data_IF_131936987358
#
_entry.id   IF_131936987358
#
_cell.length_a   1.000
_cell.length_b   1.000
_cell.length_c   1.000
_cell.angle_alpha   90.00
_cell.angle_beta   90.00
_cell.angle_gamma   90.00
#
_symmetry.space_group_name_H-M   'P 1'
#
loop_
_entity.id
_entity.type
_entity.pdbx_description
1 polymer ?
#
# COMPACT_ATOMS: atom_id res chain seq x y z
N UNK A 1 -69.22 -7.39 -63.28
CA UNK A 1 -68.04 -8.03 -62.43
C UNK A 1 -67.07 -7.07 -61.66
N UNK A 2 -68.07 -6.54 -60.50
CA UNK A 2 -67.43 -5.89 -59.69
C UNK A 2 -65.89 -6.27 -58.98
N UNK A 3 -64.65 -5.51 -59.01
CA UNK A 3 -63.66 -4.97 -58.27
C UNK A 3 -63.87 -4.24 -57.20
N UNK A 4 -63.80 -4.27 -55.82
CA UNK A 4 -63.83 -3.67 -55.11
C UNK A 4 -62.43 -3.58 -54.66
N UNK A 5 -61.82 -1.97 -54.66
CA UNK A 5 -60.72 -1.81 -54.16
C UNK A 5 -60.59 -1.40 -52.87
N UNK A 6 -59.87 -1.85 -51.59
CA UNK A 6 -60.23 -1.45 -50.46
C UNK A 6 -58.42 -0.74 -50.44
N UNK A 7 -59.17 0.24 -50.09
CA UNK A 7 -57.79 1.78 -49.18
C UNK A 7 -57.78 1.24 -47.77
N UNK A 8 -56.33 1.17 -47.86
CA UNK A 8 -56.15 0.64 -46.32
C UNK A 8 -55.12 1.98 -46.02
N UNK A 9 -55.71 3.12 -45.32
CA UNK A 9 -55.12 4.59 -45.04
C UNK A 9 -54.31 3.60 -43.78
N UNK A 10 -53.09 3.90 -43.71
CA UNK A 10 -52.58 3.80 -42.75
C UNK A 10 -51.99 4.97 -42.03
N UNK A 11 -52.62 5.22 -40.83
CA UNK A 11 -52.66 6.28 -39.82
C UNK A 11 -50.85 6.43 -39.33
N UNK A 12 -49.67 6.61 -40.02
CA UNK A 12 -48.13 6.98 -39.19
C UNK A 12 -48.53 7.94 -37.67
N UNK A 13 -47.82 6.63 -36.81
CA UNK A 13 -48.22 7.87 -35.22
C UNK A 13 -46.52 8.44 -35.48
N UNK A 14 -46.36 9.60 -36.18
CA UNK A 14 -45.38 10.44 -35.76
C UNK A 14 -44.89 10.80 -34.49
N UNK A 15 -44.33 10.03 -33.51
CA UNK A 15 -43.81 10.33 -32.46
C UNK A 15 -42.51 11.05 -32.09
N UNK A 16 -42.94 12.43 -32.43
CA UNK A 16 -41.54 13.66 -32.26
C UNK A 16 -40.99 13.19 -30.79
N UNK A 17 -40.09 12.56 -30.42
CA UNK A 17 -38.84 12.38 -29.30
C UNK A 17 -37.98 13.95 -29.92
N UNK A 18 -38.38 15.20 -28.95
CA UNK A 18 -37.58 16.03 -28.56
C UNK A 18 -36.03 15.39 -28.00
N UNK A 19 -35.52 14.99 -28.53
CA UNK A 19 -34.29 14.72 -27.72
C UNK A 19 -33.74 16.30 -27.18
N UNK A 20 -33.85 16.71 -25.78
CA UNK A 20 -33.09 17.83 -24.94
C UNK A 20 -31.91 17.12 -25.01
N UNK A 21 -30.69 17.74 -26.02
CA UNK A 21 -29.06 17.81 -26.47
C UNK A 21 -29.18 18.74 -24.92
N UNK A 22 -29.13 18.56 -23.83
CA UNK A 22 -28.46 19.37 -22.71
C UNK A 22 -26.52 19.94 -23.25
N UNK A 23 -26.70 20.97 -23.81
CA UNK A 23 -25.23 21.29 -24.25
C UNK A 23 -24.60 21.48 -23.02
N UNK A 24 -23.77 20.69 -22.70
CA UNK A 24 -22.83 21.35 -22.09
C UNK A 24 -22.01 22.24 -22.21
N UNK A 25 -22.12 23.58 -22.13
CA UNK A 25 -21.36 25.01 -22.19
C UNK A 25 -20.27 24.68 -21.33
N UNK A 26 -19.08 23.88 -21.79
CA UNK A 26 -17.74 24.08 -21.51
C UNK A 26 -17.63 25.60 -21.47
N UNK A 27 -17.65 26.39 -20.70
CA UNK A 27 -17.67 28.12 -20.31
C UNK A 27 -15.82 27.83 -21.01
N UNK A 28 -15.40 28.18 -21.60
CA UNK A 28 -13.79 28.22 -21.89
C UNK A 28 -13.69 29.28 -21.39
N UNK A 29 -12.84 28.92 -20.22
CA UNK A 29 -12.14 29.74 -19.11
C UNK A 29 -10.71 30.67 -20.58
N UNK A 30 -11.05 31.86 -20.55
CA UNK A 30 -10.16 32.99 -21.17
C UNK A 30 -9.09 32.26 -20.64
N UNK A 31 -7.96 32.22 -21.35
CA UNK A 31 -6.21 32.43 -20.67
C UNK A 31 -5.90 33.22 -20.29
N UNK A 32 -5.01 33.12 -18.70
CA UNK A 32 -4.83 34.15 -18.08
C UNK A 32 -4.08 35.15 -18.85
N UNK A 33 -4.09 35.99 -19.23
CA UNK A 33 -3.11 37.44 -19.33
C UNK A 33 -2.27 38.35 -18.58
N UNK A 34 -2.49 37.51 -17.47
CA UNK A 34 -1.25 38.08 -16.10
C UNK A 34 -0.91 37.05 -15.42
N UNK A 35 -0.09 36.97 -14.97
CA UNK A 35 0.70 35.60 -14.07
C UNK A 35 0.50 35.72 -12.70
N UNK A 36 -0.02 36.68 -11.87
CA UNK A 36 -0.82 36.83 -11.12
C UNK A 36 -2.32 35.97 -10.87
N UNK A 37 -3.13 35.47 -12.14
CA UNK A 37 -4.39 34.91 -12.58
C UNK A 37 -4.20 33.50 -12.11
N UNK A 38 -3.08 32.95 -11.56
CA UNK A 38 -2.54 31.78 -11.76
C UNK A 38 -2.26 30.75 -10.51
N UNK A 39 -2.26 32.50 -9.26
CA UNK A 39 -0.79 32.47 -8.35
C UNK A 39 -1.99 31.85 -7.60
N UNK A 40 -1.27 30.47 -6.15
CA UNK A 40 -2.28 30.22 -5.51
C UNK A 40 -1.19 30.52 -3.80
N UNK A 41 -1.81 31.72 -3.28
CA UNK A 41 -1.00 32.50 -2.29
C UNK A 41 -1.46 31.12 -0.49
N UNK A 42 -2.91 30.50 -0.44
CA UNK A 42 -3.09 29.65 0.45
C UNK A 42 -3.73 28.97 0.45
N UNK A 43 -3.69 27.36 0.64
CA UNK A 43 -2.87 27.34 2.39
C UNK A 43 -1.68 27.44 1.90
N UNK A 44 -0.60 27.96 3.03
CA UNK A 44 0.79 27.90 2.93
C UNK A 44 1.53 26.53 3.63
N UNK A 45 2.20 25.86 2.68
CA UNK A 45 2.68 24.37 2.90
C UNK A 45 2.78 24.00 4.68
N UNK A 46 2.89 23.18 5.13
CA UNK A 46 3.51 23.22 6.59
C UNK A 46 5.25 22.98 6.50
N UNK A 47 5.57 23.93 7.67
CA UNK A 47 7.13 23.15 7.44
C UNK A 47 7.42 22.31 8.23
N UNK A 48 8.00 21.35 7.46
CA UNK A 48 8.75 19.61 7.82
C UNK A 48 9.97 19.86 7.84
N UNK A 49 10.84 19.90 9.28
CA UNK A 49 12.34 19.65 9.25
C UNK A 49 12.75 18.52 9.04
N UNK A 50 13.64 18.17 8.97
CA UNK A 50 14.63 16.22 8.35
C UNK A 50 15.87 16.49 9.19
N UNK A 51 15.74 16.74 10.36
CA UNK A 51 16.90 16.89 11.58
C UNK A 51 17.43 14.96 12.09
N UNK A 52 18.68 14.84 12.71
CA UNK A 52 19.52 14.06 12.71
C UNK A 52 20.17 12.93 11.95
N UNK A 53 20.38 11.55 12.66
CA UNK A 53 20.99 10.96 11.69
C UNK A 53 20.25 10.11 10.98
N UNK A 54 18.97 9.64 11.60
CA UNK A 54 18.18 8.79 11.10
C UNK A 54 17.17 9.57 9.96
N UNK A 55 17.06 10.74 9.73
CA UNK A 55 16.46 11.85 9.03
C UNK A 55 14.96 11.49 9.44
N UNK A 56 14.55 11.82 10.45
CA UNK A 56 13.01 11.69 10.92
C UNK A 56 12.28 12.84 10.51
N UNK A 57 11.40 12.96 9.58
CA UNK A 57 10.13 14.78 9.54
C UNK A 57 9.54 14.81 11.15
N UNK A 58 9.98 15.67 11.03
CA UNK A 58 9.63 16.33 12.47
C UNK A 58 7.58 15.89 12.57
N UNK A 59 6.92 15.89 11.59
CA UNK A 59 5.69 15.43 11.54
C UNK A 59 5.13 14.28 11.27
N UNK A 60 6.58 13.27 12.05
CA UNK A 60 6.41 11.83 11.82
C UNK A 60 5.80 11.41 13.16
N UNK A 61 5.40 9.95 13.04
CA UNK A 61 5.19 9.29 14.03
C UNK A 61 6.35 8.11 14.36
N UNK A 62 7.03 8.20 15.38
CA UNK A 62 7.80 7.28 15.34
C UNK A 62 7.61 5.56 15.97
N UNK A 63 7.02 5.32 15.34
CA UNK A 63 6.90 3.45 15.45
C UNK A 63 7.91 2.58 16.40
N UNK A 64 9.42 3.02 16.11
CA UNK A 64 10.09 2.38 16.42
C UNK A 64 11.59 2.88 16.55
N UNK A 65 12.47 3.04 17.75
CA UNK A 65 13.35 3.75 17.91
C UNK A 65 14.84 3.27 18.30
N UNK A 66 14.13 1.63 18.41
CA UNK A 66 15.16 0.51 19.06
C UNK A 66 15.16 0.57 20.47
N UNK A 67 14.02 1.65 21.44
CA UNK A 67 14.27 1.55 22.99
C UNK A 67 12.87 0.47 23.44
N UNK A 68 11.96 0.38 22.65
CA UNK A 68 10.83 -0.52 23.15
C UNK A 68 10.17 -0.53 22.28
N UNK A 69 9.05 -1.31 22.93
CA UNK A 69 7.66 -1.92 21.47
C UNK A 69 6.76 -1.17 22.60
N UNK A 70 6.56 0.10 22.66
CA UNK A 70 5.37 1.03 23.05
C UNK A 70 4.45 1.37 22.44
N UNK A 71 4.70 1.37 20.93
CA UNK A 71 3.63 1.35 19.63
C UNK A 71 3.10 0.15 18.88
N UNK A 72 3.36 -0.97 19.59
CA UNK A 72 3.40 -2.27 18.87
C UNK A 72 2.69 -3.45 20.81
N UNK A 73 1.89 -3.96 19.95
CA UNK A 73 1.44 -5.03 20.22
C UNK A 73 1.41 -6.28 19.63
N UNK A 74 0.94 -7.81 20.17
CA UNK A 74 0.68 -9.17 19.66
C UNK A 74 -0.72 -8.96 18.74
N UNK A 75 -0.68 -9.48 17.44
CA UNK A 75 -1.62 -9.50 16.44
C UNK A 75 -2.52 -10.28 16.75
N UNK A 76 -2.13 -11.63 17.68
CA UNK A 76 -3.24 -12.49 18.10
C UNK A 76 -4.17 -11.99 18.73
N UNK A 77 -3.82 -11.21 20.23
CA UNK A 77 -4.04 -11.41 21.27
C UNK A 77 -4.12 -9.96 22.49
N UNK A 78 -3.88 -8.99 21.33
CA UNK A 78 -3.08 -7.49 21.50
C UNK A 78 -2.70 -7.70 22.67
N UNK A 79 -1.89 -8.85 23.63
CA UNK A 79 -0.81 -8.61 24.31
C UNK A 79 0.40 -7.61 24.27
N UNK A 80 1.57 -8.53 25.09
CA UNK A 80 3.33 -8.12 24.99
C UNK A 80 3.95 -8.79 23.31
N UNK A 81 4.61 -7.51 23.12
CA UNK A 81 5.37 -8.07 22.11
C UNK A 81 6.41 -9.44 22.27
N UNK A 82 6.59 -10.85 22.39
CA UNK A 82 7.36 -11.18 22.67
C UNK A 82 8.69 -11.58 21.40
N UNK A 83 9.19 -10.40 20.26
CA UNK A 83 10.24 -10.15 19.70
C UNK A 83 11.31 -10.12 20.33
N UNK A 84 12.81 -10.36 19.76
CA UNK A 84 13.78 -10.20 20.90
C UNK A 84 14.24 -8.57 20.11
N UNK A 85 14.09 -7.66 21.16
CA UNK A 85 14.80 -6.04 21.53
C UNK A 85 16.11 -6.46 21.46
N UNK A 86 17.22 -6.09 20.24
CA UNK A 86 18.53 -6.37 19.87
C UNK A 86 19.31 -5.09 20.91
N UNK A 87 20.60 -5.06 21.09
CA UNK A 87 21.85 -4.29 21.55
C UNK A 87 21.95 -2.88 20.30
N UNK A 88 21.63 -3.63 19.28
CA UNK A 88 22.19 -2.62 18.21
C UNK A 88 20.91 -1.72 18.01
N UNK A 89 19.90 -1.73 18.53
CA UNK A 89 18.52 -0.84 18.68
C UNK A 89 17.85 -0.96 17.49
N UNK A 90 17.51 -2.45 17.07
CA UNK A 90 16.72 -3.47 16.33
C UNK A 90 15.73 -4.37 16.73
N UNK A 91 14.92 -4.95 16.14
CA UNK A 91 14.05 -5.95 16.96
C UNK A 91 14.20 -7.28 15.73
N UNK A 92 14.01 -8.10 16.54
CA UNK A 92 14.44 -9.59 15.87
C UNK A 92 13.29 -10.27 15.93
N UNK A 93 12.47 -11.03 14.78
CA UNK A 93 11.26 -12.00 14.27
C UNK A 93 11.74 -12.87 15.38
N UNK A 94 10.57 -13.46 16.72
CA UNK A 94 11.43 -14.87 17.54
C UNK A 94 10.36 -15.89 16.78
N UNK A 95 10.50 -16.58 16.29
CA UNK A 95 9.68 -18.02 15.76
C UNK A 95 8.77 -18.25 16.43
N UNK A 96 7.58 -18.51 15.91
CA UNK A 96 6.45 -19.02 16.13
C UNK A 96 5.84 -17.97 17.72
N UNK A 97 6.25 -16.90 17.69
CA UNK A 97 5.72 -16.00 18.79
C UNK A 97 4.51 -15.17 17.90
N UNK A 98 4.06 -15.49 16.82
CA UNK A 98 3.07 -14.61 16.10
C UNK A 98 3.79 -13.31 15.84
N UNK A 99 2.66 -12.75 14.57
CA UNK A 99 3.05 -11.26 14.27
C UNK A 99 2.91 -9.89 15.73
N UNK A 100 3.56 -8.74 15.12
CA UNK A 100 2.99 -8.07 15.60
C UNK A 100 2.23 -6.77 15.04
N UNK A 101 1.73 -6.09 15.56
CA UNK A 101 1.03 -4.77 14.94
C UNK A 101 0.97 -3.50 15.68
N UNK A 102 0.88 -2.37 15.31
CA UNK A 102 0.98 -1.27 15.98
C UNK A 102 -0.44 -1.23 16.27
N UNK A 103 -0.47 -0.29 17.64
CA UNK A 103 -1.50 0.24 18.49
C UNK A 103 -2.54 1.08 17.71
N UNK A 104 -2.30 2.34 17.22
CA UNK A 104 -2.63 2.85 15.96
C UNK A 104 -2.77 2.39 14.75
N UNK A 105 -4.05 2.83 14.17
CA UNK A 105 -4.53 2.24 12.98
C UNK A 105 -4.21 3.43 12.13
N UNK A 106 -3.97 3.17 11.05
CA UNK A 106 -3.43 4.21 9.66
C UNK A 106 -4.28 3.81 8.47
N UNK A 107 -4.56 4.89 7.75
CA UNK A 107 -4.88 4.83 6.85
C UNK A 107 -4.26 5.14 5.62
N UNK A 108 -4.02 5.98 4.46
CA UNK A 108 -3.07 6.79 3.82
C UNK A 108 -1.70 6.88 4.59
N UNK A 109 -0.41 6.35 3.87
CA UNK A 109 0.85 6.86 5.01
C UNK A 109 2.09 7.01 3.92
N UNK A 110 2.94 7.61 4.65
CA UNK A 110 4.27 7.76 4.17
C UNK A 110 4.87 6.90 5.17
N UNK A 111 5.48 5.69 4.95
CA UNK A 111 6.13 5.33 5.95
C UNK A 111 7.79 4.40 5.78
N UNK A 112 8.25 5.04 6.55
CA UNK A 112 9.44 3.94 5.96
C UNK A 112 10.37 3.18 7.55
N UNK A 113 10.66 2.01 7.02
CA UNK A 113 10.78 0.86 7.31
C UNK A 113 12.68 0.29 7.15
N UNK A 114 13.66 0.11 8.06
CA UNK A 114 14.94 -0.49 7.58
C UNK A 114 14.31 -2.29 8.40
N UNK A 115 14.82 -3.10 7.33
CA UNK A 115 15.16 -4.40 7.75
C UNK A 115 16.17 -5.11 6.89
N UNK A 116 16.63 -5.99 7.84
CA UNK A 116 17.40 -7.30 7.27
C UNK A 116 17.19 -8.36 7.59
N UNK A 117 17.50 -9.92 6.43
CA UNK A 117 17.58 -11.16 6.39
C UNK A 117 18.18 -11.38 7.56
N UNK A 118 18.33 -12.41 8.08
CA UNK A 118 18.95 -13.52 9.00
C UNK A 118 20.31 -13.83 7.78
N UNK A 119 21.55 -13.48 9.09
CA UNK A 119 23.02 -13.72 8.23
C UNK A 119 23.26 -15.16 7.58
N UNK A 120 22.51 -15.67 8.34
CA UNK A 120 22.18 -16.95 8.43
C UNK A 120 21.59 -17.96 7.21
N UNK A 121 21.95 -18.75 6.20
CA UNK A 121 21.30 -19.11 5.27
C UNK A 121 20.48 -20.53 5.72
N UNK A 122 19.46 -20.40 6.18
CA UNK A 122 18.89 -21.50 6.96
C UNK A 122 17.89 -22.30 5.60
N UNK A 123 17.32 -21.75 4.52
CA UNK A 123 16.80 -22.53 3.81
C UNK A 123 16.69 -21.97 2.02
N UNK A 124 15.74 -21.76 1.11
CA UNK A 124 15.83 -21.40 -0.07
C UNK A 124 14.02 -21.38 -0.90
N UNK A 125 14.20 -20.64 -1.54
CA UNK A 125 12.60 -20.04 -1.68
C UNK A 125 12.16 -19.33 -0.76
N UNK A 126 10.34 -19.36 -0.93
CA UNK A 126 10.14 -18.61 0.47
C UNK A 126 9.97 -18.96 1.82
N UNK A 127 11.10 -20.07 2.31
CA UNK A 127 11.42 -20.31 3.16
C UNK A 127 12.26 -19.60 3.29
N UNK A 128 13.25 -18.28 2.85
CA UNK A 128 14.97 -18.36 2.91
C UNK A 128 14.45 -16.71 3.88
N UNK A 129 14.39 -16.22 4.96
CA UNK A 129 13.81 -14.94 5.54
C UNK A 129 12.89 -14.41 5.53
N UNK A 130 11.93 -15.38 5.50
CA UNK A 130 10.48 -14.63 4.84
C UNK A 130 10.18 -13.37 6.00
N UNK A 131 9.45 -12.52 6.02
CA UNK A 131 8.41 -11.72 6.19
C UNK A 131 7.82 -10.73 5.72
N UNK A 132 6.60 -10.15 5.72
CA UNK A 132 5.86 -9.21 5.39
C UNK A 132 5.62 -7.63 6.28
N UNK A 133 5.14 -6.79 5.41
CA UNK A 133 4.74 -5.45 6.02
C UNK A 133 3.23 -4.92 5.61
N UNK A 134 2.38 -5.44 6.31
CA UNK A 134 1.01 -5.57 5.76
C UNK A 134 0.94 -3.95 6.32
N UNK A 135 -0.11 -3.54 5.35
CA UNK A 135 -0.46 -2.30 5.26
C UNK A 135 -2.07 -2.65 5.79
N UNK A 136 -2.61 -1.80 6.63
CA UNK A 136 -4.07 -1.85 7.53
C UNK A 136 -4.23 -3.13 7.52
N UNK A 137 -2.82 -4.21 8.01
CA UNK A 137 -3.35 -5.75 8.26
C UNK A 137 -3.70 -6.32 7.18
N UNK A 138 -3.67 -5.85 5.94
CA UNK A 138 -3.95 -6.97 4.41
C UNK A 138 -3.58 -6.69 4.07
N UNK A 139 -2.34 -5.46 2.94
CA UNK A 139 -1.86 -5.54 1.89
C UNK A 139 -0.07 -5.84 2.14
N UNK A 140 0.08 -7.23 1.99
CA UNK A 140 1.35 -7.31 1.72
C UNK A 140 2.56 -6.40 1.46
N UNK A 141 3.61 -6.07 1.69
CA UNK A 141 4.90 -5.30 0.98
C UNK A 141 6.02 -7.04 1.77
N UNK A 142 6.29 -7.96 0.11
CA UNK A 142 6.82 -9.14 0.72
C UNK A 142 8.52 -8.49 0.59
N UNK A 143 8.38 -9.34 1.61
CA UNK A 143 9.97 -9.34 2.69
C UNK A 143 10.56 -10.88 2.44
N UNK A 144 11.90 -11.13 1.84
CA UNK A 144 12.94 -12.15 1.30
C UNK A 144 13.79 -11.89 1.50
N UNK A 145 14.61 -12.82 1.88
CA UNK A 145 16.22 -12.49 0.83
C UNK A 145 16.45 -13.17 -0.36
N UNK A 146 16.39 -12.57 -1.27
CA UNK A 146 16.28 -12.87 -2.51
C UNK A 146 17.89 -13.15 -3.56
N UNK A 147 18.86 -13.02 -2.86
CA UNK A 147 20.12 -13.11 -3.15
C UNK A 147 20.71 -14.53 -3.38
N UNK A 148 21.00 -14.85 -4.53
CA UNK A 148 21.13 -16.19 -5.15
C UNK A 148 19.83 -17.22 -4.93
N UNK A 149 18.74 -16.45 -4.60
CA UNK A 149 17.26 -17.21 -4.42
C UNK A 149 15.91 -17.27 -4.92
N UNK A 150 16.01 -18.14 -5.32
CA UNK A 150 15.23 -18.26 -7.06
C UNK A 150 13.52 -18.61 -6.34
N UNK A 151 12.45 -18.21 -6.66
CA UNK A 151 11.06 -17.76 -6.08
C UNK A 151 10.62 -17.55 -7.21
N UNK A 152 9.63 -17.78 -7.27
CA UNK A 152 7.80 -17.20 -8.28
C UNK A 152 8.02 -15.55 -7.91
N UNK A 153 8.43 -14.84 -9.29
CA UNK A 153 8.50 -13.45 -9.45
C UNK A 153 7.83 -12.76 -8.53
N UNK A 154 5.75 -12.74 -8.64
CA UNK A 154 4.83 -11.93 -7.59
C UNK A 154 5.23 -12.43 -6.25
N UNK A 155 6.53 -12.70 -5.73
CA UNK A 155 6.32 -13.24 -4.41
C UNK A 155 8.10 -13.27 -4.22
N UNK A 156 8.39 -12.19 -4.92
CA UNK A 156 9.85 -11.78 -4.53
C UNK A 156 9.85 -10.78 -3.48
N UNK A 157 11.35 -10.01 -2.92
CA UNK A 157 11.44 -9.26 -1.66
C UNK A 157 10.67 -7.91 -2.95
N UNK A 158 10.01 -6.92 -2.37
CA UNK A 158 9.07 -6.06 -2.67
C UNK A 158 7.95 -6.08 -3.75
N UNK A 159 7.74 -7.25 -3.78
CA UNK A 159 6.01 -7.51 -4.37
C UNK A 159 5.09 -7.04 -3.51
N UNK A 160 3.73 -6.91 -4.18
CA UNK A 160 2.60 -6.71 -3.18
C UNK A 160 2.12 -8.36 -3.74
N UNK A 161 1.83 -9.02 -2.62
CA UNK A 161 2.42 -10.35 -2.09
C UNK A 161 1.48 -11.21 -3.72
N UNK A 162 1.82 -11.88 -4.61
CA UNK A 162 0.97 -12.19 -5.05
C UNK A 162 0.27 -11.15 -6.21
N UNK A 163 0.30 -10.13 -6.21
CA UNK A 163 -0.68 -9.55 -7.28
C UNK A 163 0.58 -8.30 -8.17
N UNK A 164 1.67 -8.23 -7.58
CA UNK A 164 2.26 -7.06 -7.96
C UNK A 164 3.80 -7.27 -8.53
N UNK A 165 4.66 -7.82 -9.69
CA UNK A 165 5.87 -7.90 -9.05
C UNK A 165 6.94 -6.66 -9.19
N UNK A 166 7.76 -6.45 -8.30
CA UNK A 166 8.72 -5.79 -8.28
C UNK A 166 9.34 -5.25 -9.74
N UNK A 167 9.80 -4.40 -9.97
CA UNK A 167 10.62 -3.72 -11.10
C UNK A 167 11.61 -3.58 -11.49
N UNK A 168 12.45 -3.93 -10.70
CA UNK A 168 13.89 -4.05 -10.29
C UNK A 168 14.45 -4.94 -8.78
N UNK A 169 15.23 -5.93 -8.86
CA UNK A 169 16.01 -6.57 -7.51
C UNK A 169 16.73 -5.52 -6.86
N UNK A 170 16.52 -4.91 -5.29
CA UNK A 170 17.82 -3.70 -5.30
C UNK A 170 18.09 -3.91 -4.27
N UNK A 171 18.07 -5.09 -3.67
CA UNK A 171 18.57 -5.93 -2.03
C UNK A 171 19.70 -5.36 -2.11
N UNK A 172 20.22 -4.94 -0.74
CA UNK A 172 21.46 -5.73 -0.01
C UNK A 172 22.05 -6.91 0.02
N UNK A 173 23.47 -7.25 0.19
CA UNK A 173 23.62 -8.40 0.92
C UNK A 173 22.77 -8.76 1.52
N UNK A 174 23.11 -10.57 1.97
CA UNK A 174 22.59 -11.22 2.64
C UNK A 174 22.87 -10.73 4.66
N UNK A 175 21.97 -10.40 4.79
CA UNK A 175 22.00 -9.90 6.67
C UNK A 175 22.45 -8.72 6.26
N UNK A 176 22.92 -7.76 5.29
CA UNK A 176 22.87 -6.52 5.35
C UNK A 176 21.11 -5.25 5.66
N UNK A 177 21.81 -4.22 6.10
CA UNK A 177 20.31 -3.46 6.12
C UNK A 177 19.78 -3.01 4.99
N UNK A 178 18.59 -3.02 4.59
CA UNK A 178 17.34 -2.55 3.42
C UNK A 178 16.50 -1.55 4.11
N UNK A 179 16.35 -1.10 3.32
CA UNK A 179 15.13 0.39 3.68
C UNK A 179 13.84 -0.36 2.60
N UNK A 180 13.05 0.04 3.34
CA UNK A 180 11.13 0.48 2.51
C UNK A 180 10.63 1.85 2.84
N UNK A 181 10.82 2.97 1.64
CA UNK A 181 9.74 4.11 1.66
C UNK A 181 9.07 3.76 0.90
N UNK A 182 7.63 3.43 1.39
CA UNK A 182 6.55 3.38 0.72
C UNK A 182 5.64 4.69 1.20
N UNK A 183 4.90 4.71 0.00
CA UNK A 183 3.29 5.62 -0.27
C UNK A 183 2.36 4.66 -0.28
N UNK A 184 1.58 4.63 0.25
CA UNK A 184 0.35 3.93 0.25
C UNK A 184 -1.18 4.87 0.57
N UNK A 185 -1.59 4.74 -0.44
CA UNK A 185 -2.93 5.32 -0.67
C UNK A 185 -4.37 4.04 -0.26
N UNK A 186 -4.69 4.54 1.10
CA UNK A 186 -6.30 3.24 1.21
C UNK A 186 -7.54 3.67 0.11
N UNK A 187 -7.83 2.71 -0.37
CA UNK A 187 -9.09 2.12 -1.26
C UNK A 187 -10.16 3.14 -0.36
N UNK A 188 -11.31 3.67 -1.31
CA UNK A 188 -12.47 3.53 -1.01
C UNK A 188 -13.94 3.52 -1.27
N UNK A 189 -14.85 3.46 -0.64
CA UNK A 189 -15.84 2.07 -0.27
C UNK A 189 -17.29 3.31 -0.64
N UNK A 190 -17.84 2.57 -1.52
CA UNK A 190 -19.16 3.44 -1.71
C UNK A 190 -20.11 3.09 -0.09
N UNK A 191 -21.06 4.49 -0.48
CA UNK A 191 -22.21 3.40 0.64
C UNK A 191 -23.08 1.86 0.56
N UNK A 192 -22.65 1.00 -0.08
CA UNK A 192 -23.02 -0.21 -0.72
C UNK A 192 -21.84 -1.21 -0.15
N UNK A 193 -21.23 -0.59 0.35
CA UNK A 193 -19.33 -1.61 0.05
C UNK A 193 -18.85 -2.11 -0.78
N UNK A 194 -18.91 -1.43 -2.23
CA UNK A 194 -18.32 -1.55 -2.97
C UNK A 194 -16.91 -0.73 -3.43
N UNK A 195 -15.74 -1.19 -4.12
CA UNK A 195 -15.04 -0.24 -4.18
C UNK A 195 -14.85 0.58 -5.06
N UNK A 196 -14.99 2.06 -4.36
CA UNK A 196 -14.80 3.16 -5.47
C UNK A 196 -13.65 3.41 -5.90
N UNK A 197 -12.51 3.31 -5.30
CA UNK A 197 -11.07 3.93 -5.29
C UNK A 197 -10.33 2.62 -4.83
N UNK A 198 -9.66 1.72 -5.59
CA UNK A 198 -8.32 1.22 -5.11
C UNK A 198 -7.31 1.49 -4.67
N UNK A 199 -6.59 0.85 -3.53
CA UNK A 199 -5.55 1.15 -3.11
C UNK A 199 -4.58 1.14 -3.80
N UNK A 200 -3.64 1.96 -3.60
CA UNK A 200 -2.19 2.48 -4.47
C UNK A 200 -1.41 2.40 -3.64
N UNK A 201 0.27 2.05 -3.95
CA UNK A 201 1.16 2.02 -3.71
C UNK A 201 2.61 2.19 -4.53
N UNK A 202 3.15 3.13 -3.75
CA UNK A 202 4.71 3.64 -4.63
C UNK A 202 5.28 3.03 -3.54
N UNK A 203 6.16 2.22 -3.95
CA UNK A 203 7.35 1.63 -3.15
C UNK A 203 9.28 1.50 -3.72
N UNK A 204 9.85 2.14 -2.61
CA UNK A 204 11.27 2.42 -2.87
C UNK A 204 11.83 1.54 -1.99
N UNK A 205 12.89 0.37 -2.87
CA UNK A 205 13.82 -0.29 -1.90
C UNK A 205 14.91 0.25 -2.19
N UNK A 206 15.81 0.65 -0.98
CA UNK A 206 16.91 1.30 -1.08
C UNK A 206 17.20 2.57 -1.92
N UNK A 207 16.12 3.24 -2.05
CA UNK A 207 15.77 4.51 -2.96
C UNK A 207 15.97 3.90 -4.57
N UNK A 208 15.80 3.09 -4.84
CA UNK A 208 15.70 2.29 -6.06
C UNK A 208 13.52 1.97 -6.25
N UNK A 209 13.28 2.86 -7.13
CA UNK A 209 11.64 2.55 -7.42
C UNK A 209 11.68 1.11 -8.02
N UNK A 210 11.02 0.32 -6.98
CA UNK A 210 10.51 -0.89 -7.48
C UNK A 210 8.52 -1.02 -7.57
N UNK A 211 7.77 0.16 -7.27
CA UNK A 211 6.56 -0.39 -7.21
C UNK A 211 6.23 1.24 -7.48
N UNK A 212 5.45 1.58 -8.79
CA UNK A 212 4.89 2.87 -9.34
C UNK A 212 3.70 3.03 -9.33
N UNK A 213 3.17 3.69 -8.40
CA UNK A 213 1.61 3.81 -7.98
C UNK A 213 1.08 2.54 -8.70
N UNK A 214 1.20 1.43 -8.61
CA UNK A 214 0.67 0.17 -8.60
C UNK A 214 -0.92 0.01 -7.61
N UNK A 215 -1.60 -0.47 -8.65
CA UNK A 215 -3.27 -0.72 -7.24
C UNK A 215 -2.98 -2.31 -7.26
N UNK A 216 -3.48 -1.82 -5.91
CA UNK A 216 -3.48 -2.97 -5.24
C UNK A 216 -4.71 -3.83 -5.25
N UNK A 217 -5.01 -4.54 -6.04
CA UNK A 217 -6.32 -5.50 -6.33
C UNK A 217 -7.42 -5.92 -4.75
N UNK A 218 -6.58 -6.07 -3.93
CA UNK A 218 -7.53 -6.56 -2.70
C UNK A 218 -6.59 -7.00 -1.80
N UNK A 219 -7.07 -7.37 -0.55
CA UNK A 219 -6.08 -8.54 0.34
C UNK A 219 -5.30 -9.24 -0.35
N UNK A 220 -4.44 -9.32 0.60
CA UNK A 220 -3.15 -10.62 0.50
C UNK A 220 -3.49 -11.77 0.77
N UNK A 221 -4.17 -12.74 -0.03
CA UNK A 221 -4.13 -13.95 -0.05
C UNK A 221 -2.89 -15.33 -0.28
N UNK A 222 -2.81 -15.80 0.60
CA UNK A 222 -2.15 -17.13 0.26
C UNK A 222 -2.51 -18.26 -0.70
N UNK A 223 -3.70 -18.11 -0.38
CA UNK A 223 -4.47 -19.26 -1.57
C UNK A 223 -5.89 -18.43 -1.83
N UNK A 224 -6.46 -18.44 -3.30
CA UNK A 224 -7.06 -17.76 -3.88
C UNK A 224 -7.17 -15.91 -4.13
N UNK A 225 -8.20 -15.69 -4.80
CA UNK A 225 -8.49 -14.10 -5.19
C UNK A 225 -8.12 -13.01 -4.17
N UNK A 226 -7.45 -11.95 -4.14
CA UNK A 226 -8.11 -11.02 -3.30
C UNK A 226 -9.06 -10.47 -3.75
N UNK A 227 -9.49 -9.86 -1.95
CA UNK A 227 -10.88 -9.58 -1.71
C UNK A 227 -10.62 -8.18 -1.35
N UNK A 228 -11.97 -7.28 -1.62
CA UNK A 228 -11.88 -6.09 -1.00
C UNK A 228 -13.59 -6.19 -0.57
N UNK A 229 -12.89 -6.32 0.88
CA UNK A 229 -14.10 -6.24 1.92
C UNK A 229 -14.31 -4.93 2.42
N UNK A 230 -15.12 -4.02 2.21
CA UNK A 230 -15.16 -2.68 3.55
C UNK A 230 -14.57 -2.61 4.38
N UNK A 231 -13.66 -1.93 4.75
CA UNK A 231 -12.68 -1.82 6.25
C UNK A 231 -12.22 -0.57 6.09
N UNK A 232 -11.95 -0.19 7.56
CA UNK A 232 -11.84 1.50 7.70
C UNK A 232 -9.95 1.36 8.14
N UNK A 233 -9.59 2.38 8.91
CA UNK A 233 -8.01 2.65 8.95
C UNK A 233 -7.83 1.53 10.13
N UNK A 234 -6.65 0.52 10.04
CA UNK A 234 -6.22 -0.54 10.85
C UNK A 234 -4.56 -0.36 11.27
N UNK A 235 -3.94 -1.96 11.65
CA UNK A 235 -2.57 -1.43 12.18
C UNK A 235 -1.63 -1.73 10.54
N UNK A 236 -0.67 -0.83 10.92
CA UNK A 236 0.35 -1.45 10.22
C UNK A 236 1.00 -2.87 10.58
N UNK A 237 0.80 -4.13 10.33
CA UNK A 237 1.65 -5.15 10.48
C UNK A 237 2.50 -6.05 10.08
N UNK A 238 3.39 -6.59 11.16
CA UNK A 238 5.11 -7.42 10.63
C UNK A 238 4.44 -8.56 11.05
N UNK A 239 5.32 -9.40 9.70
CA UNK A 239 5.01 -11.11 9.91
C UNK A 239 6.00 -11.84 10.51
N UNK A 240 5.59 -12.44 11.53
CA UNK A 240 6.31 -13.86 11.67
C UNK A 240 5.90 -14.99 10.71
N UNK A 241 6.76 -15.61 9.86
CA UNK A 241 6.37 -16.60 8.83
C UNK A 241 6.30 -17.56 9.52
N UNK A 242 6.54 -17.61 10.64
CA UNK A 242 7.38 -19.11 11.53
C UNK A 242 8.00 -20.26 11.22
N UNK A 243 8.78 -19.84 9.76
CA UNK A 243 10.03 -20.24 9.29
C UNK A 243 11.23 -20.42 9.99
N UNK A 244 11.56 -19.50 11.42
CA UNK A 244 12.82 -19.13 11.53
C UNK A 244 13.49 -18.08 11.08
N UNK A 245 12.69 -17.20 10.35
CA UNK A 245 13.28 -16.50 9.09
C UNK A 245 14.16 -15.37 9.93
N UNK A 246 14.41 -15.09 10.80
CA UNK A 246 15.62 -14.39 11.68
C UNK A 246 15.60 -13.15 11.05
N UNK A 247 14.41 -12.54 10.57
CA UNK A 247 14.38 -11.13 10.01
C UNK A 247 14.34 -10.26 11.06
N UNK A 248 14.92 -8.97 10.88
CA UNK A 248 15.07 -7.95 12.30
C UNK A 248 14.89 -6.66 11.30
N UNK A 249 14.43 -5.94 12.31
CA UNK A 249 13.85 -4.28 11.75
C UNK A 249 14.82 -3.27 12.58
N UNK A 250 14.60 -1.97 12.49
CA UNK A 250 14.81 -0.95 12.88
C UNK A 250 14.70 0.14 12.12
N UNK A 251 14.68 1.45 12.70
CA UNK A 251 14.34 2.83 12.16
C UNK A 251 12.82 2.74 11.62
N UNK A 252 11.59 2.85 12.12
CA UNK A 252 10.82 2.41 11.80
C UNK A 252 9.50 4.03 11.91
N UNK A 253 9.30 4.55 11.12
CA UNK A 253 8.29 5.91 11.06
C UNK A 253 7.36 6.00 10.16
N UNK A 254 6.36 6.42 10.64
CA UNK A 254 4.76 7.06 9.78
C UNK A 254 4.78 8.15 9.88
N UNK A 255 4.47 8.65 8.76
CA UNK A 255 3.48 9.91 8.38
C UNK A 255 1.92 9.68 7.60
N UNK A 256 1.02 10.09 8.70
CA UNK A 256 -0.55 10.37 7.55
C UNK A 256 -0.55 11.09 6.82
N UNK A 257 -1.09 10.79 5.42
CA UNK A 257 -1.28 11.51 4.54
C UNK A 257 -2.58 12.24 4.30
N UNK A 258 -3.34 12.84 3.68
CA UNK A 258 -4.73 13.77 4.05
C UNK A 258 -4.87 13.40 2.78
#
# INVERSE_FOLDING_TARGET
MLIFCLCTCLFACQKNTKQNKIAIVEELLEEPTNPAATEIWEPKPPIVSVDGANKIPSDAIVLFDGTNFNEWTSSIDSTVVNWILNSDKSMTVKNKTGDIQTKKNFGSVQLHIEWRSSKEIRANGQNRSNSGVFLQNRYEVQILDNNNNDTYVNGQVGSIYKQAIPLAKASSKTGNWNSYDIIYHTPNFDMKGNVSKQATITLLHNGVLIQDHVTIKGTTEYIGWPKNNTHGKAPIKLQDHGDNSGVSYRNIWVRELL
#
